data_IF_046195277096
#
_entry.id   IF_046195277096
#
_cell.length_a   1.000
_cell.length_b   1.000
_cell.length_c   1.000
_cell.angle_alpha   90.00
_cell.angle_beta   90.00
_cell.angle_gamma   90.00
#
_symmetry.space_group_name_H-M   'P 1'
#
loop_
_entity.id
_entity.type
_entity.pdbx_description
1 polymer ?
#
# COMPACT_ATOMS: atom_id res chain seq x y z
N UNK A 1 3.54 18.79 7.53
CA UNK A 1 3.47 17.17 7.40
C UNK A 1 2.47 16.50 6.71
N UNK A 2 2.60 16.12 6.01
CA UNK A 2 1.18 15.03 5.42
C UNK A 2 0.82 14.06 6.52
N UNK A 3 0.19 13.63 6.78
CA UNK A 3 -0.70 12.45 7.97
C UNK A 3 -1.14 11.75 7.31
N UNK A 4 -0.76 10.71 7.25
CA UNK A 4 -1.54 9.12 6.70
C UNK A 4 -2.92 9.66 7.40
N UNK A 5 -3.91 8.95 6.94
CA UNK A 5 -5.05 9.19 7.33
C UNK A 5 -5.42 8.00 7.87
N UNK A 6 -4.47 6.75 8.22
CA UNK A 6 -4.46 5.64 8.77
C UNK A 6 -2.93 5.11 9.57
N UNK A 7 -3.17 4.53 10.89
CA UNK A 7 -2.40 4.36 11.88
C UNK A 7 -1.92 2.52 11.60
N UNK A 8 -1.06 2.23 11.94
CA UNK A 8 -1.04 1.06 11.78
C UNK A 8 -0.98 0.66 13.44
N UNK A 9 -1.44 -0.02 14.38
CA UNK A 9 -1.19 -0.28 15.90
C UNK A 9 -0.44 -1.17 16.05
N UNK A 10 -1.05 -2.73 16.24
CA UNK A 10 -0.47 -3.73 15.67
C UNK A 10 -0.29 -4.82 14.79
N UNK A 11 1.09 -4.77 14.14
CA UNK A 11 1.27 -4.71 12.44
C UNK A 11 2.27 -6.08 12.53
N UNK A 12 1.93 -7.06 11.50
CA UNK A 12 3.00 -8.23 10.49
C UNK A 12 3.95 -6.90 9.66
N UNK A 13 5.22 -6.91 9.82
CA UNK A 13 5.87 -5.75 9.16
C UNK A 13 7.07 -6.50 8.58
N UNK A 14 7.34 -6.11 7.23
CA UNK A 14 8.68 -6.46 6.95
C UNK A 14 9.36 -5.35 6.03
N UNK A 15 11.28 -5.78 6.25
CA UNK A 15 12.29 -4.22 5.55
C UNK A 15 12.64 -5.10 5.09
N UNK A 16 13.54 -4.60 4.20
CA UNK A 16 14.32 -5.40 3.13
C UNK A 16 15.37 -3.95 2.68
N UNK A 17 16.44 -4.46 2.56
CA UNK A 17 17.40 -3.27 1.41
C UNK A 17 17.62 -3.53 0.10
N UNK A 18 16.80 -4.84 -0.35
CA UNK A 18 16.99 -5.32 -1.37
C UNK A 18 14.84 -5.56 -1.81
N UNK A 19 14.66 -5.37 -3.06
CA UNK A 19 13.15 -5.47 -3.15
C UNK A 19 13.10 -7.03 -2.50
N UNK A 20 11.83 -7.04 -2.10
CA UNK A 20 10.72 -7.57 -1.34
C UNK A 20 10.33 -8.81 -1.99
N UNK A 21 10.36 -10.02 -2.29
CA UNK A 21 10.24 -11.02 -2.84
C UNK A 21 8.58 -11.84 -2.56
N UNK A 22 7.65 -12.27 -3.80
CA UNK A 22 6.31 -12.49 -3.84
C UNK A 22 6.01 -13.44 -2.50
N UNK A 23 7.12 -14.48 -2.36
CA UNK A 23 6.93 -15.10 -1.26
C UNK A 23 7.15 -14.61 0.40
N UNK A 24 7.88 -13.63 0.71
CA UNK A 24 7.62 -12.64 1.82
C UNK A 24 6.75 -11.95 1.99
N UNK A 25 5.93 -11.14 0.82
CA UNK A 25 4.84 -10.42 0.92
C UNK A 25 3.73 -11.61 0.95
N UNK A 26 3.72 -12.69 0.86
CA UNK A 26 2.49 -13.35 0.89
C UNK A 26 2.52 -14.36 2.49
N UNK A 27 4.10 -14.26 2.76
CA UNK A 27 3.74 -14.85 4.21
C UNK A 27 3.31 -13.73 5.12
N UNK A 28 3.99 -12.57 5.41
CA UNK A 28 3.90 -11.57 5.88
C UNK A 28 2.25 -10.61 5.68
N UNK A 29 2.01 -10.24 4.33
CA UNK A 29 0.70 -8.81 4.46
C UNK A 29 -0.37 -10.27 3.14
N UNK A 30 -0.66 -11.04 3.68
CA UNK A 30 -1.33 -11.85 2.55
C UNK A 30 -2.64 -10.96 1.96
N UNK A 31 -3.04 -9.94 2.72
CA UNK A 31 -4.21 -9.51 2.52
C UNK A 31 -3.90 -8.41 1.11
N UNK A 32 -2.65 -8.86 0.65
CA UNK A 32 -2.39 -7.60 -1.04
C UNK A 32 -2.77 -9.14 -1.66
N UNK A 33 -2.95 -10.23 -1.87
CA UNK A 33 -3.11 -11.08 -2.66
C UNK A 33 -4.39 -12.02 -2.32
N UNK A 34 -5.60 -10.99 -1.75
CA UNK A 34 -6.88 -11.58 -1.72
C UNK A 34 -7.56 -10.92 -2.98
N UNK A 35 -8.47 -12.02 -3.48
CA UNK A 35 -8.72 -12.08 -4.60
C UNK A 35 -10.02 -11.28 -5.04
N UNK A 36 -10.67 -11.16 -4.00
CA UNK A 36 -12.02 -10.30 -3.27
C UNK A 36 -12.03 -9.31 -2.01
N UNK A 37 -13.08 -8.88 -1.87
CA UNK A 37 -13.80 -7.89 -0.36
C UNK A 37 -13.87 -9.69 0.69
N UNK A 38 -13.80 -8.99 1.96
CA UNK A 38 -14.14 -9.51 2.79
C UNK A 38 -16.03 -9.96 2.65
N UNK A 39 -16.62 -10.92 3.09
CA UNK A 39 -18.44 -11.05 3.16
C UNK A 39 -18.67 -9.94 3.51
N UNK A 40 -18.74 -9.59 4.94
CA UNK A 40 -19.22 -8.98 5.24
C UNK A 40 -18.98 -6.99 4.81
N UNK A 41 -18.55 -6.90 3.73
CA UNK A 41 -18.41 -5.58 2.61
C UNK A 41 -19.72 -6.17 1.84
N UNK A 42 -20.86 -4.89 1.87
CA UNK A 42 -21.91 -5.19 0.93
C UNK A 42 -21.26 -4.92 -0.68
N UNK A 43 -22.80 -5.38 -1.39
CA UNK A 43 -22.63 -5.10 -3.16
C UNK A 43 -21.64 -3.71 -3.48
N UNK A 44 -22.28 -2.69 -2.54
CA UNK A 44 -21.90 -1.33 -2.53
C UNK A 44 -20.33 -0.64 -2.60
N UNK A 45 -19.87 -2.23 -1.96
CA UNK A 45 -18.29 -2.40 -1.90
C UNK A 45 -17.34 -2.51 -3.22
N UNK A 46 -16.73 -1.58 -3.40
CA UNK A 46 -16.01 -1.78 -4.90
C UNK A 46 -14.53 -2.19 -3.97
N UNK A 47 -14.33 -3.49 -4.85
CA UNK A 47 -12.63 -4.17 -4.52
C UNK A 47 -11.69 -3.63 -5.67
N UNK A 48 -10.47 -3.32 -4.76
CA UNK A 48 -9.68 -2.72 -5.57
C UNK A 48 -7.99 -3.68 -5.47
N UNK A 49 -8.28 -4.49 -6.48
CA UNK A 49 -7.30 -5.59 -5.86
C UNK A 49 -5.24 -4.30 -6.06
N UNK A 50 -5.24 -4.90 -5.00
CA UNK A 50 -3.30 -4.76 -4.35
C UNK A 50 -2.83 -5.07 -5.46
N UNK A 51 -2.98 -6.22 -5.45
CA UNK A 51 -1.98 -7.10 -6.09
C UNK A 51 -1.45 -6.84 -8.19
N UNK A 52 -2.59 -6.48 -8.37
CA UNK A 52 -2.49 -6.24 -9.61
C UNK A 52 -2.00 -4.57 -10.15
N UNK A 53 -2.60 -4.01 -9.14
CA UNK A 53 -1.91 -2.48 -9.24
C UNK A 53 -0.20 -2.91 -8.62
N UNK A 54 0.16 -3.49 -7.53
CA UNK A 54 1.68 -3.96 -7.51
C UNK A 54 2.13 -4.43 -8.49
N UNK A 55 1.86 -5.34 -9.33
CA UNK A 55 2.25 -5.80 -10.78
C UNK A 55 2.79 -4.54 -11.58
N UNK A 56 1.56 -3.47 -11.68
CA UNK A 56 1.43 -2.62 -12.72
C UNK A 56 2.99 -1.86 -12.27
N UNK A 57 3.09 -1.36 -11.09
CA UNK A 57 3.84 -0.31 -10.63
C UNK A 57 5.43 -1.66 -10.73
N UNK A 58 5.44 -2.66 -10.64
CA UNK A 58 6.52 -3.23 -10.99
C UNK A 58 7.15 -3.22 -12.07
N UNK A 59 6.15 -3.24 -13.45
CA UNK A 59 6.64 -2.97 -14.89
C UNK A 59 6.99 -1.47 -14.90
N UNK A 60 6.56 -0.61 -13.88
CA UNK A 60 7.35 0.45 -14.43
C UNK A 60 8.21 1.26 -13.47
N UNK A 61 8.98 -0.26 -12.93
CA UNK A 61 10.08 -0.34 -12.18
C UNK A 61 10.08 -0.02 -10.64
N UNK A 62 9.02 0.22 -10.43
CA UNK A 62 8.86 0.47 -8.77
C UNK A 62 8.36 -1.07 -8.04
N UNK A 63 9.78 -1.17 -6.95
CA UNK A 63 9.70 -2.37 -6.17
C UNK A 63 9.47 -1.99 -4.37
N UNK A 64 8.87 -3.31 -4.20
CA UNK A 64 8.42 -3.21 -2.88
C UNK A 64 9.66 -3.24 -2.04
N UNK A 65 10.10 -2.49 -0.91
CA UNK A 65 10.77 -2.29 0.13
C UNK A 65 10.59 -2.78 1.32
N UNK A 66 9.07 -2.40 1.76
CA UNK A 66 8.59 -2.37 3.10
C UNK A 66 7.32 -2.82 2.94
N UNK A 67 6.64 -3.60 3.86
CA UNK A 67 5.31 -4.09 3.82
C UNK A 67 4.44 -4.39 5.13
N UNK A 68 3.70 -4.00 5.25
CA UNK A 68 2.84 -4.47 6.72
C UNK A 68 1.48 -4.58 6.39
N UNK A 69 0.99 -5.07 7.42
CA UNK A 69 -0.67 -5.15 7.57
C UNK A 69 -0.79 -5.20 8.93
N UNK A 70 -2.30 -5.01 9.64
CA UNK A 70 -2.87 -4.93 10.60
C UNK A 70 -2.61 -6.20 10.64
N UNK A 71 -2.72 -6.91 12.80
CA UNK A 71 -2.76 -7.83 12.83
C UNK A 71 -4.12 -7.88 13.63
N UNK A 72 -5.38 -9.20 13.29
CA UNK A 72 -6.42 -9.38 13.38
C UNK A 72 -6.54 -10.36 14.54
N UNK A 73 -7.44 -10.43 15.19
CA UNK A 73 -8.06 -11.86 15.94
C UNK A 73 -8.54 -12.13 15.37
N UNK A 74 -9.60 -12.06 14.40
CA UNK A 74 -10.50 -12.94 14.05
C UNK A 74 -9.63 -13.35 12.36
N UNK A 75 -9.35 -14.81 12.31
CA UNK A 75 -9.10 -15.23 10.97
C UNK A 75 -9.28 -14.89 9.90
N UNK A 76 -10.76 -14.71 9.67
CA UNK A 76 -11.11 -14.65 8.49
C UNK A 76 -11.02 -13.19 7.84
N UNK A 77 -10.67 -12.41 8.50
CA UNK A 77 -10.27 -10.57 8.16
C UNK A 77 -8.80 -11.02 8.02
N UNK A 78 -8.25 -12.00 8.05
CA UNK A 78 -6.46 -11.91 7.86
C UNK A 78 -6.11 -11.71 6.25
N UNK A 79 -6.84 -12.06 5.58
CA UNK A 79 -6.65 -11.74 4.35
C UNK A 79 -7.07 -10.47 3.48
N UNK A 80 -8.20 -9.81 4.61
CA UNK A 80 -8.76 -8.40 3.65
C UNK A 80 -8.46 -7.35 4.82
N UNK A 81 -7.81 -7.15 5.89
CA UNK A 81 -7.16 -6.25 6.92
C UNK A 81 -6.21 -5.12 6.08
N UNK A 82 -6.37 -3.92 6.84
CA UNK A 82 -5.59 -3.12 5.96
C UNK A 82 -4.12 -3.30 6.07
N UNK A 83 -3.83 -2.89 4.80
CA UNK A 83 -1.94 -3.09 4.32
C UNK A 83 -1.62 -2.02 4.07
N UNK A 84 0.28 -2.06 3.75
CA UNK A 84 0.57 -0.82 3.55
C UNK A 84 1.68 -1.17 2.97
N UNK A 85 2.24 -0.87 1.05
CA UNK A 85 3.53 -1.66 0.75
C UNK A 85 4.07 0.00 0.34
N UNK A 86 5.74 0.00 0.61
CA UNK A 86 6.44 1.06 0.31
C UNK A 86 6.95 0.58 -1.03
N UNK A 87 7.34 1.36 -1.87
CA UNK A 87 7.41 1.18 -3.17
C UNK A 87 8.99 1.99 -3.76
N UNK A 88 10.02 2.03 -3.99
CA UNK A 88 10.65 2.45 -4.63
C UNK A 88 11.30 2.25 -5.90
N UNK A 89 12.15 2.97 -6.72
CA UNK A 89 12.36 2.75 -7.98
C UNK A 89 13.80 2.10 -7.98
N UNK A 90 14.06 1.12 -8.83
CA UNK A 90 15.34 0.36 -8.53
C UNK A 90 16.57 1.31 -9.01
N UNK A 91 17.93 0.77 -7.88
CA UNK A 91 18.63 2.34 -7.81
C UNK A 91 18.09 3.34 -7.13
N UNK A 92 17.88 3.67 -6.66
CA UNK A 92 17.18 4.85 -5.10
C UNK A 92 16.84 4.16 -4.16
N UNK A 93 18.14 3.55 -3.68
CA UNK A 93 17.65 2.70 -2.56
C UNK A 93 18.27 3.50 -0.87
N UNK A 94 19.31 4.07 -1.55
CA UNK A 94 20.33 4.73 -0.38
C UNK A 94 20.06 5.92 -0.30
N UNK A 95 19.48 6.86 0.95
CA UNK A 95 19.64 8.49 0.86
C UNK A 95 18.86 8.38 2.43
N UNK A 96 19.19 9.75 2.78
CA UNK A 96 18.52 10.13 4.11
C UNK A 96 16.95 10.53 3.34
N UNK A 97 16.75 10.73 2.76
CA UNK A 97 15.30 11.30 1.74
C UNK A 97 15.34 10.31 0.75
N UNK A 98 14.21 9.24 0.67
CA UNK A 98 14.33 8.35 -0.45
C UNK A 98 12.67 8.83 -1.23
N UNK A 99 12.90 8.67 -2.73
CA UNK A 99 11.74 9.08 -3.30
C UNK A 99 11.08 7.45 -3.17
N UNK A 100 9.38 7.82 -2.69
CA UNK A 100 8.43 6.37 -2.19
C UNK A 100 7.56 6.74 -2.83
N UNK A 101 6.56 5.57 -3.38
CA UNK A 101 5.24 5.55 -3.42
C UNK A 101 4.79 5.02 -2.36
N UNK A 102 3.97 4.94 -1.12
CA UNK A 102 3.41 4.56 -0.61
C UNK A 102 2.07 4.12 -0.85
N UNK A 103 1.79 2.91 -0.68
CA UNK A 103 0.27 2.28 -1.71
C UNK A 103 -0.19 2.23 -0.13
N UNK A 104 -1.21 2.33 0.39
CA UNK A 104 -2.37 1.85 1.83
C UNK A 104 -3.60 1.73 0.82
N UNK A 105 -4.21 0.21 1.46
CA UNK A 105 -5.25 -0.19 1.07
C UNK A 105 -6.26 -1.29 1.98
N UNK A 106 -6.83 -1.35 2.08
CA UNK A 106 -7.88 -2.21 2.64
C UNK A 106 -8.84 -3.57 1.96
N UNK A 107 -9.37 -4.31 2.33
CA UNK A 107 -10.83 -5.23 1.41
C UNK A 107 -11.61 -5.88 2.51
N UNK A 108 -11.50 -4.80 3.44
CA UNK A 108 -12.98 -5.35 4.84
C UNK A 108 -13.27 -4.07 4.95
N UNK A 109 -12.59 -2.35 4.41
CA UNK A 109 -13.68 -1.31 4.37
C UNK A 109 -12.77 -0.36 5.65
N UNK A 110 -11.43 -1.01 6.49
CA UNK A 110 -11.24 -0.50 7.92
C UNK A 110 -10.29 1.26 7.30
N UNK A 111 -10.11 0.73 5.57
CA UNK A 111 -9.37 1.87 5.36
C UNK A 111 -9.55 2.25 3.90
N UNK A 112 -9.87 2.94 3.14
CA UNK A 112 -9.83 3.53 1.57
C UNK A 112 -8.43 3.27 1.15
N UNK A 113 -8.20 2.91 -0.22
CA UNK A 113 -7.45 2.95 -1.19
C UNK A 113 -6.61 4.39 -1.35
N UNK A 114 -5.21 4.41 -0.70
CA UNK A 114 -4.56 5.49 -0.99
C UNK A 114 -3.27 5.10 -1.60
N UNK A 115 -2.52 6.00 -2.54
CA UNK A 115 -1.19 6.59 -2.95
C UNK A 115 -0.51 7.87 -2.58
N UNK A 116 0.74 8.03 -2.32
CA UNK A 116 1.35 8.84 -1.56
C UNK A 116 2.87 8.60 -2.25
N UNK A 117 3.18 9.42 -3.45
CA UNK A 117 4.44 9.53 -3.60
C UNK A 117 4.77 11.14 -2.83
N UNK A 118 6.55 10.88 -2.32
CA UNK A 118 6.88 11.73 -2.11
C UNK A 118 8.78 11.35 -1.56
N UNK A 119 9.03 12.51 -0.90
CA UNK A 119 10.53 11.90 -0.65
C UNK A 119 10.12 11.86 1.29
N UNK A 120 10.80 10.45 1.37
CA UNK A 120 10.07 9.59 2.36
C UNK A 120 11.57 10.09 3.19
N UNK A 121 11.75 10.12 4.30
CA UNK A 121 13.28 9.32 5.94
C UNK A 121 13.44 8.19 6.00
N UNK A 122 14.82 7.98 5.92
CA UNK A 122 15.03 6.47 6.59
C UNK A 122 13.97 5.88 7.74
N UNK A 123 13.86 7.29 8.74
CA UNK A 123 13.23 7.00 9.86
C UNK A 123 11.60 6.74 9.52
N UNK A 124 11.25 6.64 8.61
CA UNK A 124 9.63 6.22 8.35
C UNK A 124 9.69 4.89 8.63
N UNK A 125 10.86 3.84 7.98
CA UNK A 125 10.58 2.46 7.86
C UNK A 125 10.61 1.89 8.91
N UNK A 126 10.07 2.58 10.02
CA UNK A 126 9.00 1.56 11.15
C UNK A 126 7.48 2.15 10.68
N UNK A 127 7.04 2.24 9.90
CA UNK A 127 5.51 2.72 9.49
C UNK A 127 5.13 3.51 10.12
N UNK A 128 6.44 4.72 10.54
CA UNK A 128 6.07 6.09 10.84
C UNK A 128 6.32 6.80 9.18
N UNK A 129 5.66 7.80 9.05
CA UNK A 129 5.42 8.75 7.60
C UNK A 129 6.22 10.16 8.23
N UNK A 130 7.23 10.26 7.39
CA UNK A 130 7.74 11.65 7.83
C UNK A 130 8.90 11.97 6.55
N UNK A 131 7.98 13.03 5.76
CA UNK A 131 8.32 13.53 4.56
C UNK A 131 7.80 14.60 3.67
N UNK A 132 8.19 14.73 2.83
CA UNK A 132 7.08 15.79 1.70
C UNK A 132 6.43 15.11 0.83
N UNK A 133 5.41 15.27 0.67
CA UNK A 133 4.36 14.20 -0.65
C UNK A 133 3.90 15.35 -1.76
N UNK A 134 4.49 14.56 -2.31
CA UNK A 134 4.07 15.03 -4.14
C UNK A 134 2.98 15.66 -4.21
N UNK A 135 1.69 14.27 -3.59
CA UNK A 135 0.17 14.32 -4.03
C UNK A 135 -0.17 13.64 -3.24
N UNK A 136 -1.60 13.30 -2.86
CA UNK A 136 -2.17 12.42 -2.07
C UNK A 136 -3.21 11.59 -3.65
N UNK A 137 -3.46 10.26 -3.89
CA UNK A 137 -4.57 10.05 -4.40
C UNK A 137 -5.05 9.45 -3.52
N UNK A 138 -6.67 9.73 -3.14
CA UNK A 138 -7.73 8.66 -2.36
C UNK A 138 -8.96 8.36 -3.12
N UNK A 139 -8.95 7.13 -3.25
CA UNK A 139 -9.99 6.15 -4.07
C UNK A 139 -10.57 5.76 -2.75
N UNK A 140 -12.21 6.28 -2.51
CA UNK A 140 -13.25 5.55 -1.76
C UNK A 140 -13.79 4.38 -2.93
N UNK A 141 -13.92 2.96 -1.57
CA UNK A 141 -14.32 1.79 -2.10
C UNK A 141 -15.74 2.22 -2.84
N UNK A 142 -16.28 2.86 -3.26
CA UNK A 142 -17.57 3.09 -4.26
C UNK A 142 -17.22 4.16 -5.27
N UNK A 143 -18.15 3.63 -6.46
CA UNK A 143 -18.36 4.16 -7.55
C UNK A 143 -17.74 3.76 -8.42
N UNK A 144 -17.11 4.72 -9.54
CA UNK A 144 -16.15 3.87 -10.70
C UNK A 144 -14.83 4.46 -9.83
N UNK A 145 -14.22 3.13 -9.74
CA UNK A 145 -12.79 3.12 -8.67
C UNK A 145 -11.65 2.96 -9.76
N UNK A 146 -12.30 2.22 -11.15
CA UNK A 146 -11.08 1.73 -12.02
C UNK A 146 -10.50 2.98 -12.51
N UNK A 147 -11.21 3.85 -13.22
CA UNK A 147 -10.66 4.90 -13.87
C UNK A 147 -9.81 5.60 -13.14
N UNK A 148 -10.48 6.12 -11.79
CA UNK A 148 -9.83 7.51 -10.44
C UNK A 148 -8.54 6.48 -10.19
N UNK A 149 -8.32 5.01 -10.13
CA UNK A 149 -6.93 4.69 -9.41
C UNK A 149 -6.02 4.94 -11.06
N UNK A 150 -6.60 4.48 -11.97
CA UNK A 150 -5.69 4.78 -13.14
C UNK A 150 -4.77 6.02 -13.20
N UNK A 151 -6.20 7.55 -13.08
CA UNK A 151 -5.76 8.62 -13.23
C UNK A 151 -4.40 8.81 -12.40
N UNK A 152 -5.14 8.19 -10.84
CA UNK A 152 -4.16 8.92 -9.99
C UNK A 152 -2.71 8.33 -10.00
N UNK A 153 -2.44 7.12 -10.29
CA UNK A 153 -1.07 6.27 -10.84
C UNK A 153 -0.80 6.96 -11.73
N UNK A 154 -0.82 7.65 -12.61
CA UNK A 154 -0.33 8.78 -14.06
C UNK A 154 0.10 9.58 -13.46
N UNK A 155 -0.64 10.30 -12.31
CA UNK A 155 -0.56 11.83 -11.93
C UNK A 155 0.67 11.42 -10.99
N UNK A 156 1.07 10.41 -10.21
CA UNK A 156 1.90 9.82 -9.22
C UNK A 156 3.16 9.56 -9.91
N UNK A 157 3.10 8.83 -11.10
CA UNK A 157 4.33 8.29 -12.13
C UNK A 157 5.04 9.19 -13.12
N UNK A 158 4.15 10.31 -13.10
CA UNK A 158 4.73 11.34 -13.94
C UNK A 158 5.48 12.44 -13.43
#
# INVERSE_FOLDING_TARGET
MTRLASRFGAANLIRRDRPLTREELFRVVPSVFSEDKHESRSERYTYIPTISLLDSLQREGFQPFFACQTRVRDPGRREHTKHMLRLRREGQITGIQVPEIILLNSHDGTSSYQMLPGLFRAVCQNGLVCGESFGEVRVPHKGDVVSQVIEGAYEVLG
#
